data_IF_976454261196
#
_entry.id   IF_976454261196
#
_cell.length_a   1.000
_cell.length_b   1.000
_cell.length_c   1.000
_cell.angle_alpha   90.00
_cell.angle_beta   90.00
_cell.angle_gamma   90.00
#
_symmetry.space_group_name_H-M   'P 1'
#
loop_
_entity.id
_entity.type
_entity.pdbx_description
1 polymer ?
#
# COMPACT_ATOMS: atom_id res chain seq x y z
N UNK A 1 1.05 -10.96 -1.32
CA UNK A 1 1.36 -10.18 -2.37
C UNK A 1 1.54 -8.93 -2.76
N UNK A 2 0.09 -8.21 -2.13
CA UNK A 2 0.45 -7.08 -2.07
C UNK A 2 1.41 -6.09 -0.89
N UNK A 3 1.49 -6.58 0.02
CA UNK A 3 2.64 -6.53 0.51
C UNK A 3 3.66 -6.18 -0.23
N UNK A 4 4.30 -7.32 -0.94
CA UNK A 4 5.74 -7.06 -1.73
C UNK A 4 5.79 -5.55 -2.30
N UNK A 5 4.75 -5.51 -3.44
CA UNK A 5 4.45 -4.46 -4.60
C UNK A 5 4.66 -3.15 -3.33
N UNK A 6 3.19 -3.09 -2.85
CA UNK A 6 3.72 -1.68 -1.71
C UNK A 6 5.48 -1.41 -1.07
N UNK A 7 5.96 -2.27 -1.05
CA UNK A 7 7.34 -2.12 -0.22
C UNK A 7 8.29 -1.25 -1.23
N UNK A 8 8.11 -2.43 -2.55
CA UNK A 8 8.66 -2.62 -3.71
C UNK A 8 8.62 -1.35 -4.34
N UNK A 9 7.22 -0.59 -4.72
CA UNK A 9 6.67 1.01 -4.63
C UNK A 9 7.64 1.67 -3.88
N UNK A 10 7.51 1.75 -2.77
CA UNK A 10 7.85 2.72 -1.66
C UNK A 10 9.37 2.81 -1.75
N UNK A 11 10.19 1.77 -2.03
CA UNK A 11 11.54 1.41 -1.75
C UNK A 11 12.29 2.20 -3.00
N UNK A 12 11.39 1.80 -4.27
CA UNK A 12 11.99 2.65 -5.70
C UNK A 12 11.86 3.95 -5.85
N UNK A 13 10.14 3.95 -5.40
CA UNK A 13 10.04 6.05 -5.53
C UNK A 13 10.28 6.60 -4.91
N UNK A 14 10.32 6.19 -3.32
CA UNK A 14 10.68 7.34 -2.36
C UNK A 14 12.12 7.02 -1.85
N UNK A 15 12.46 6.14 -1.99
CA UNK A 15 14.38 5.41 -1.78
C UNK A 15 13.93 5.05 -0.49
N UNK A 16 13.20 4.89 0.26
CA UNK A 16 12.98 3.79 1.87
C UNK A 16 14.03 2.82 1.93
N UNK A 17 15.04 2.78 2.81
CA UNK A 17 15.72 1.68 3.08
C UNK A 17 14.91 0.21 3.61
N UNK A 18 15.10 -0.48 2.54
CA UNK A 18 14.55 -1.98 2.94
C UNK A 18 14.05 -2.34 4.22
N UNK A 19 15.44 -2.10 4.80
CA UNK A 19 15.71 -2.53 6.41
C UNK A 19 14.70 -2.10 7.25
N UNK A 20 14.12 -0.73 6.71
CA UNK A 20 12.65 -0.01 7.80
C UNK A 20 11.07 -1.11 7.61
N UNK A 21 11.07 -1.65 6.51
CA UNK A 21 10.12 -2.98 6.80
C UNK A 21 10.44 -4.36 7.32
N UNK A 22 11.81 -4.57 8.10
CA UNK A 22 12.11 -5.71 9.09
C UNK A 22 11.79 -5.15 10.33
N UNK A 23 11.39 -3.84 10.75
CA UNK A 23 10.90 -3.43 11.76
C UNK A 23 8.98 -3.79 12.62
N UNK A 24 8.85 -4.85 13.34
CA UNK A 24 7.61 -5.44 14.01
C UNK A 24 7.07 -3.90 14.12
N UNK A 25 6.07 -3.75 14.03
CA UNK A 25 5.01 -2.59 14.21
C UNK A 25 5.49 -1.21 13.28
N UNK A 26 6.01 -1.12 12.31
CA UNK A 26 6.39 0.05 11.68
C UNK A 26 5.25 0.75 11.36
N UNK A 27 5.34 1.96 11.39
CA UNK A 27 3.43 3.06 11.10
C UNK A 27 3.76 3.22 9.80
N UNK A 28 3.00 3.46 9.23
CA UNK A 28 2.90 4.02 7.71
C UNK A 28 3.39 5.63 7.73
N UNK A 29 3.46 6.05 8.77
CA UNK A 29 3.94 7.32 9.30
C UNK A 29 5.44 7.41 9.82
N UNK A 30 6.39 6.41 9.91
CA UNK A 30 7.41 6.12 9.90
C UNK A 30 8.34 5.80 8.77
N UNK A 31 7.47 5.64 7.36
CA UNK A 31 7.72 5.78 6.05
C UNK A 31 8.55 6.98 5.60
N UNK A 32 8.39 7.92 6.02
CA UNK A 32 8.73 9.27 5.88
C UNK A 32 8.08 9.76 4.21
N UNK A 33 7.28 8.59 4.08
CA UNK A 33 6.48 9.91 2.75
C UNK A 33 5.61 10.82 2.94
N UNK A 34 5.84 11.59 2.29
CA UNK A 34 5.04 13.18 2.62
C UNK A 34 3.51 13.44 2.10
N UNK A 35 3.02 13.71 2.51
CA UNK A 35 0.75 13.69 2.00
C UNK A 35 1.05 13.76 0.92
N UNK A 36 2.19 14.24 -0.52
CA UNK A 36 1.84 13.94 -1.72
C UNK A 36 1.69 11.93 -1.65
N UNK A 37 3.51 11.45 -1.37
CA UNK A 37 3.93 10.40 -1.55
C UNK A 37 2.94 9.48 -1.25
N UNK A 38 2.41 9.52 0.60
CA UNK A 38 1.32 8.79 0.55
C UNK A 38 -0.05 8.44 -0.71
N UNK A 39 -0.64 9.56 -1.07
CA UNK A 39 -1.46 9.92 -2.29
C UNK A 39 -0.98 8.93 -3.39
N UNK A 40 0.28 9.46 -3.67
CA UNK A 40 0.40 8.27 -4.93
C UNK A 40 0.96 7.05 -4.85
N UNK A 41 1.48 6.55 -3.89
CA UNK A 41 1.18 5.34 -3.28
C UNK A 41 -0.09 4.56 -3.12
N UNK A 42 -0.97 5.32 -2.65
CA UNK A 42 -2.28 5.08 -2.74
C UNK A 42 -2.84 4.62 -4.18
N UNK A 43 -2.59 5.49 -4.88
CA UNK A 43 -3.13 5.82 -6.72
C UNK A 43 -2.53 4.45 -7.12
N UNK A 44 -0.98 4.30 -7.19
CA UNK A 44 -0.92 3.30 -7.52
C UNK A 44 -1.32 2.02 -7.61
N UNK A 45 -1.77 1.29 -6.24
CA UNK A 45 -1.98 0.52 -5.92
C UNK A 45 -3.93 0.14 -6.34
N UNK A 46 -4.45 1.28 -6.17
CA UNK A 46 -5.47 1.24 -7.09
C UNK A 46 -5.94 1.17 -8.19
N UNK A 47 -4.79 1.86 -9.04
CA UNK A 47 -4.88 1.91 -10.24
C UNK A 47 -4.48 0.11 -10.90
N UNK A 48 -3.55 -0.81 -10.30
CA UNK A 48 -2.94 -2.05 -10.35
C UNK A 48 -4.32 -2.76 -10.22
N UNK A 49 -4.69 -2.88 -8.72
CA UNK A 49 -6.14 -3.44 -8.52
C UNK A 49 -7.51 -3.51 -8.81
N UNK A 50 -7.53 -2.26 -9.32
CA UNK A 50 -8.95 -1.77 -9.51
C UNK A 50 -10.14 -1.48 -8.53
N UNK A 51 -9.44 -1.12 -7.72
CA UNK A 51 -10.46 -0.26 -6.29
C UNK A 51 -10.00 1.00 -5.81
N UNK A 52 -10.79 1.59 -5.10
CA UNK A 52 -11.01 2.60 -4.50
C UNK A 52 -10.93 2.44 -2.70
N UNK A 53 -10.24 3.64 -2.25
CA UNK A 53 -9.91 3.48 -0.99
C UNK A 53 -10.96 4.68 -0.53
N UNK A 54 -11.85 4.23 0.89
CA UNK A 54 -12.73 5.78 0.93
C UNK A 54 -12.17 6.42 1.49
N UNK A 55 -11.17 6.43 2.44
CA UNK A 55 -10.41 6.82 3.50
C UNK A 55 -8.93 7.10 3.48
N UNK A 56 -8.29 7.85 2.64
CA UNK A 56 -7.00 7.47 2.58
C UNK A 56 -6.12 7.99 3.38
N UNK A 57 -6.41 9.10 4.36
CA UNK A 57 -6.17 9.60 5.93
C UNK A 57 -5.88 8.63 7.08
N UNK A 58 -6.94 7.47 6.75
CA UNK A 58 -6.92 6.43 8.38
C UNK A 58 -5.43 5.30 8.39
N UNK A 59 -4.86 5.12 7.37
CA UNK A 59 -3.77 4.55 6.77
C UNK A 59 -2.21 5.54 7.67
N UNK A 60 -2.44 6.56 7.73
CA UNK A 60 -1.25 7.19 8.01
C UNK A 60 -1.37 6.97 9.66
N UNK A 61 -2.12 6.54 10.38
CA UNK A 61 -2.29 5.85 11.94
C UNK A 61 -2.74 4.73 11.77
N UNK A 62 -2.09 4.13 11.06
CA UNK A 62 -2.38 2.42 10.76
C UNK A 62 -0.48 2.16 11.01
N UNK A 63 -0.27 0.56 11.11
CA UNK A 63 0.74 -0.14 10.66
C UNK A 63 0.65 0.07 9.81
N UNK A 64 2.03 -0.59 8.87
CA UNK A 64 2.25 -0.84 7.80
C UNK A 64 1.19 -2.05 7.11
N UNK A 65 1.93 -3.03 7.87
CA UNK A 65 1.24 -4.74 8.03
C UNK A 65 -0.64 -4.28 8.14
N UNK A 66 -1.19 -3.35 8.77
CA UNK A 66 -2.43 -3.06 8.95
C UNK A 66 -3.22 -2.49 7.58
N UNK A 67 -2.49 -1.05 7.19
CA UNK A 67 -2.90 -0.86 6.04
C UNK A 67 -3.20 -2.22 5.08
N UNK A 68 -1.84 -2.80 4.76
CA UNK A 68 -1.92 -3.82 3.61
C UNK A 68 -3.05 -5.05 3.90
N UNK A 69 -3.44 -5.16 5.54
CA UNK A 69 -4.54 -5.75 5.33
C UNK A 69 -5.75 -5.47 5.13
N UNK A 70 -5.95 -4.36 5.61
CA UNK A 70 -7.42 -3.63 5.18
C UNK A 70 -7.39 -3.33 3.26
N UNK A 71 -6.25 -3.06 2.96
CA UNK A 71 -6.18 -2.92 1.50
C UNK A 71 -6.27 -4.63 0.68
N UNK A 72 -6.11 -5.43 1.27
CA UNK A 72 -6.36 -6.84 0.47
C UNK A 72 -7.87 -6.97 0.80
N UNK A 73 -8.36 -6.66 2.13
CA UNK A 73 -9.97 -6.88 2.39
C UNK A 73 -10.57 -6.22 1.53
N UNK A 74 -10.69 -4.86 0.89
CA UNK A 74 -10.74 -4.20 0.21
C UNK A 74 -10.91 -4.40 -1.16
N UNK A 75 -9.94 -5.15 -1.82
CA UNK A 75 -9.60 -5.38 -3.32
C UNK A 75 -10.30 -6.92 -3.09
N UNK A 76 -10.41 -7.89 -2.35
CA UNK A 76 -11.10 -8.59 -1.96
C UNK A 76 -12.37 -8.57 -2.17
N UNK A 77 -12.99 -7.57 -0.91
CA UNK A 77 -14.63 -7.12 -1.20
C UNK A 77 -15.06 -6.25 -2.93
N UNK A 78 -13.82 -5.59 -3.65
CA UNK A 78 -14.50 -5.11 -4.89
C UNK A 78 -14.73 -6.35 -6.19
N UNK A 79 -13.39 -7.00 -5.50
CA UNK A 79 -13.26 -8.29 -6.56
C UNK A 79 -13.73 -10.13 -6.39
N UNK A 80 -15.23 -9.98 -5.75
CA UNK A 80 -15.77 -10.92 -5.75
C UNK A 80 -15.14 -12.11 -4.49
N UNK A 81 -14.15 -11.51 -3.67
CA UNK A 81 -13.54 -12.17 -2.90
C UNK A 81 -12.59 -12.61 -2.70
N UNK A 82 -11.86 -12.25 -4.04
CA UNK A 82 -9.79 -12.24 -5.16
C UNK A 82 -9.73 -11.16 -4.89
N UNK A 83 -8.07 -11.79 -4.43
CA UNK A 83 -7.09 -10.71 -4.81
C UNK A 83 -6.63 -10.50 -5.99
N UNK A 84 -6.86 -9.66 -7.31
CA UNK A 84 -6.58 -9.90 -8.92
C UNK A 84 -5.23 -10.17 -8.99
N UNK A 85 -4.73 -10.27 -10.19
CA UNK A 85 -3.45 -10.37 -10.60
C UNK A 85 -3.62 -8.47 -11.28
N UNK A 86 -2.10 -8.08 -10.10
CA UNK A 86 -2.26 -6.76 -10.16
C UNK A 86 -1.99 -6.45 -11.97
N UNK A 87 -2.70 -5.57 -12.62
CA UNK A 87 -2.28 -5.38 -13.76
C UNK A 87 -0.89 -4.51 -14.56
N UNK A 88 -0.11 -5.52 -15.02
CA UNK A 88 1.03 -5.33 -15.35
C UNK A 88 1.24 -3.74 -16.28
N UNK A 89 1.21 -2.75 -15.87
CA UNK A 89 1.84 -1.57 -16.52
C UNK A 89 2.62 -1.71 -17.61
N UNK A 90 2.16 -2.07 -19.12
CA UNK A 90 3.58 -2.15 -19.93
C UNK A 90 4.75 -0.85 -20.50
#
# INVERSE_FOLDING_TARGET
MLRQIIKDFVIQQFNVAPAVFDQPGLQVADLGLDSLGVVEMLFEVEDLYGFQVEDPARYSSMSFDEMVADMEATIRAANQGQIPVPVSKA
#
